data_IF_035185725419
#
_entry.id   IF_035185725419
#
_cell.length_a   1.000
_cell.length_b   1.000
_cell.length_c   1.000
_cell.angle_alpha   90.00
_cell.angle_beta   90.00
_cell.angle_gamma   90.00
#
_symmetry.space_group_name_H-M   'P 1'
#
loop_
_entity.id
_entity.type
_entity.pdbx_description
1 polymer ?
#
# COMPACT_ATOMS: atom_id res chain seq x y z
N UNK A 1 53.94 39.29 -36.78
CA UNK A 1 54.30 37.14 -36.12
C UNK A 1 53.45 36.97 -34.76
N UNK A 2 52.97 35.73 -35.11
CA UNK A 2 52.88 34.94 -34.52
C UNK A 2 52.42 35.32 -32.42
N UNK A 3 51.41 34.81 -32.35
CA UNK A 3 49.99 33.42 -32.60
C UNK A 3 49.05 33.29 -31.54
N UNK A 4 47.79 33.10 -31.60
CA UNK A 4 47.04 32.96 -31.17
C UNK A 4 47.00 31.82 -30.09
N UNK A 5 46.55 32.11 -28.63
CA UNK A 5 45.80 30.89 -27.78
C UNK A 5 44.63 31.55 -27.10
N UNK A 6 43.59 30.94 -28.17
CA UNK A 6 42.13 31.51 -26.82
C UNK A 6 42.20 30.37 -26.14
N UNK A 7 41.87 30.56 -24.67
CA UNK A 7 41.37 29.94 -24.03
C UNK A 7 39.90 29.81 -23.83
N UNK A 8 38.94 29.03 -24.00
CA UNK A 8 37.80 28.19 -24.42
C UNK A 8 37.47 27.82 -22.37
N UNK A 9 36.69 28.68 -22.45
CA UNK A 9 36.08 28.20 -20.48
C UNK A 9 34.93 27.83 -21.18
N UNK A 10 34.60 26.88 -21.10
CA UNK A 10 33.45 26.00 -21.60
C UNK A 10 32.67 25.95 -19.78
N UNK A 11 31.71 26.37 -20.28
CA UNK A 11 30.20 26.49 -19.51
C UNK A 11 29.75 25.29 -18.86
N UNK A 12 29.88 24.79 -17.61
CA UNK A 12 29.14 23.40 -16.93
C UNK A 12 28.11 23.11 -17.01
N UNK A 13 26.66 23.55 -17.66
CA UNK A 13 25.88 23.43 -17.37
C UNK A 13 25.18 21.90 -17.02
N UNK A 14 24.71 21.97 -15.50
CA UNK A 14 24.21 21.18 -15.03
C UNK A 14 22.84 20.35 -15.54
N UNK A 15 23.65 19.10 -16.06
CA UNK A 15 22.25 17.79 -16.88
C UNK A 15 21.69 17.71 -15.24
N UNK A 16 20.60 18.35 -15.07
CA UNK A 16 19.51 17.48 -14.33
C UNK A 16 19.48 15.98 -15.01
N UNK A 17 20.13 15.22 -14.65
CA UNK A 17 19.69 13.64 -14.57
C UNK A 17 18.38 13.02 -14.31
N UNK A 18 17.18 13.06 -15.18
CA UNK A 18 16.02 12.46 -14.63
C UNK A 18 16.68 10.90 -14.51
N UNK A 19 16.12 10.33 -13.10
CA UNK A 19 16.77 9.15 -12.98
C UNK A 19 15.39 8.38 -13.49
N UNK A 20 15.73 7.67 -14.77
CA UNK A 20 15.03 6.79 -15.34
C UNK A 20 14.73 5.39 -13.93
N UNK A 21 13.81 5.05 -13.48
CA UNK A 21 14.12 4.18 -12.43
C UNK A 21 13.95 2.92 -13.94
N UNK A 22 15.36 2.64 -13.51
CA UNK A 22 15.33 1.01 -13.93
C UNK A 22 14.94 -0.30 -13.69
N UNK A 23 13.51 -0.46 -13.84
CA UNK A 23 12.85 -1.51 -13.86
C UNK A 23 14.17 -2.79 -13.46
N UNK A 24 14.35 -3.53 -11.97
CA UNK A 24 15.37 -4.30 -11.92
C UNK A 24 15.05 -5.45 -12.70
N UNK A 25 16.39 -6.29 -13.17
CA UNK A 25 16.02 -7.08 -14.33
C UNK A 25 15.74 -8.37 -13.45
N UNK A 26 15.55 -8.81 -12.41
CA UNK A 26 15.01 -9.93 -12.09
C UNK A 26 13.90 -10.21 -10.88
N UNK A 27 12.72 -9.26 -11.80
CA UNK A 27 11.33 -9.74 -11.08
C UNK A 27 10.99 -9.10 -9.70
N UNK A 28 11.78 -8.66 -9.09
CA UNK A 28 11.25 -8.42 -7.32
C UNK A 28 10.78 -7.07 -7.34
N UNK A 29 9.78 -7.31 -6.40
CA UNK A 29 8.48 -6.17 -6.12
C UNK A 29 9.79 -5.12 -5.64
N UNK A 30 9.43 -3.52 -6.46
CA UNK A 30 9.95 -2.59 -5.92
C UNK A 30 9.56 -2.25 -4.31
N UNK A 31 10.43 -2.12 -3.39
CA UNK A 31 10.52 -1.75 -2.21
C UNK A 31 9.58 -0.56 -1.99
N UNK A 32 8.84 -0.54 -1.00
CA UNK A 32 7.68 0.55 -0.97
C UNK A 32 8.42 1.02 0.84
N UNK A 33 8.00 2.41 1.11
CA UNK A 33 8.18 2.67 2.61
C UNK A 33 6.69 2.50 3.31
N UNK A 34 6.94 1.61 4.17
CA UNK A 34 6.38 0.90 5.21
C UNK A 34 6.42 1.32 6.75
N UNK A 35 5.54 2.09 7.20
CA UNK A 35 5.92 3.28 8.84
C UNK A 35 4.98 1.97 9.50
N UNK A 36 4.63 1.20 9.04
CA UNK A 36 3.54 0.63 10.28
C UNK A 36 3.08 -0.87 10.09
N UNK A 37 4.01 -1.42 8.90
CA UNK A 37 4.12 -2.59 8.66
C UNK A 37 4.31 -3.39 9.57
N UNK A 38 5.32 -3.01 10.54
CA UNK A 38 6.03 -3.82 11.86
C UNK A 38 4.60 -4.38 12.58
N UNK A 39 3.46 -3.14 12.62
CA UNK A 39 2.55 -3.57 13.85
C UNK A 39 1.36 -4.10 13.46
N UNK A 40 1.40 -4.24 12.15
CA UNK A 40 0.37 -5.32 10.99
C UNK A 40 1.04 -6.68 10.90
N UNK A 41 2.28 -6.68 10.87
CA UNK A 41 2.82 -8.05 10.65
C UNK A 41 2.30 -9.34 10.91
N UNK A 42 2.27 -9.15 12.58
CA UNK A 42 1.44 -10.29 13.32
C UNK A 42 0.54 -10.61 12.99
N UNK A 43 -0.36 -10.19 12.29
CA UNK A 43 -1.61 -10.83 11.44
C UNK A 43 -1.36 -11.70 10.81
N UNK A 44 -0.29 -12.26 10.20
CA UNK A 44 -0.31 -13.14 9.33
C UNK A 44 0.18 -14.33 9.91
N UNK A 45 -0.01 -14.07 10.87
CA UNK A 45 0.21 -15.53 11.68
C UNK A 45 -0.86 -16.97 11.62
N UNK A 46 -1.86 -16.49 11.30
CA UNK A 46 -3.23 -17.40 11.31
C UNK A 46 -3.16 -17.82 9.49
N UNK A 47 -2.07 -17.91 8.71
CA UNK A 47 -2.20 -18.69 7.72
C UNK A 47 -0.77 -19.43 7.40
N UNK A 48 -1.37 -20.09 6.82
CA UNK A 48 -0.38 -21.46 6.58
C UNK A 48 0.21 -20.97 4.52
N UNK A 49 1.04 -21.12 4.28
CA UNK A 49 1.83 -21.14 2.57
C UNK A 49 1.84 -22.22 2.03
N UNK A 50 1.09 -22.66 0.96
CA UNK A 50 1.33 -23.64 -0.08
C UNK A 50 1.32 -23.57 -1.22
N UNK A 51 1.75 -24.27 -2.20
CA UNK A 51 1.68 -24.18 -3.85
C UNK A 51 0.49 -24.96 -4.25
N UNK A 52 -0.26 -24.04 -5.23
CA UNK A 52 -0.93 -24.89 -5.94
C UNK A 52 -0.55 -25.85 -6.67
N UNK A 53 -1.44 -26.86 -7.18
CA UNK A 53 -0.90 -27.87 -8.35
C UNK A 53 -0.67 -27.33 -9.42
N UNK A 54 0.23 -28.08 -10.27
CA UNK A 54 0.75 -27.32 -11.57
C UNK A 54 -0.51 -27.61 -12.65
N UNK A 55 -1.12 -28.68 -12.21
CA UNK A 55 -2.69 -29.17 -13.35
C UNK A 55 -3.41 -27.62 -13.10
N UNK A 56 -3.84 -27.19 -11.51
CA UNK A 56 -4.87 -26.70 -11.55
C UNK A 56 -4.63 -25.02 -12.16
N UNK A 57 -3.32 -24.89 -11.96
CA UNK A 57 -2.57 -23.71 -12.45
C UNK A 57 -2.58 -23.15 -14.01
N UNK A 58 -2.19 -24.86 -14.70
CA UNK A 58 -2.08 -24.68 -16.42
C UNK A 58 -3.55 -24.69 -16.89
N UNK A 59 -5.07 -25.32 -15.95
CA UNK A 59 -6.17 -25.22 -16.31
C UNK A 59 -6.98 -24.16 -16.26
N UNK A 60 -6.16 -23.25 -15.31
CA UNK A 60 -7.09 -22.13 -15.13
C UNK A 60 -6.09 -20.72 -15.61
N UNK A 61 -5.41 -20.97 -16.22
CA UNK A 61 -3.71 -19.58 -16.52
C UNK A 61 -3.47 -18.83 -16.13
N UNK A 62 -3.03 -19.90 -14.92
CA UNK A 62 -2.02 -18.66 -13.62
C UNK A 62 -0.75 -19.12 -13.58
N UNK A 63 -0.54 -19.87 -14.27
CA UNK A 63 1.41 -21.31 -14.29
C UNK A 63 1.90 -19.95 -14.65
N UNK A 64 1.69 -18.75 -15.37
CA UNK A 64 3.16 -18.11 -15.80
C UNK A 64 3.26 -17.15 -14.07
N UNK A 65 1.86 -16.76 -13.12
CA UNK A 65 2.17 -16.02 -12.38
C UNK A 65 2.25 -16.40 -10.58
N UNK A 66 2.29 -17.93 -10.95
CA UNK A 66 1.94 -18.94 -9.53
C UNK A 66 2.66 -19.67 -9.81
N UNK A 67 3.43 -20.13 -10.41
CA UNK A 67 4.40 -21.45 -10.34
C UNK A 67 5.62 -20.99 -9.41
N UNK A 68 5.64 -21.84 -8.84
CA UNK A 68 6.69 -21.64 -7.25
C UNK A 68 5.81 -20.44 -6.89
N UNK A 69 5.02 -20.28 -6.94
CA UNK A 69 4.32 -19.16 -5.86
C UNK A 69 3.44 -19.37 -4.77
N UNK A 70 4.13 -19.35 -3.14
CA UNK A 70 2.74 -20.58 -2.56
C UNK A 70 1.40 -19.32 -2.16
N UNK A 71 0.53 -19.66 -1.75
CA UNK A 71 -0.57 -18.99 -1.90
C UNK A 71 -0.90 -18.93 -0.04
N UNK A 72 -1.85 -17.95 0.12
CA UNK A 72 -2.11 -18.09 1.69
C UNK A 72 -3.15 -18.85 1.81
N UNK A 73 -3.10 -19.70 2.77
CA UNK A 73 -4.08 -20.63 3.04
C UNK A 73 -4.60 -20.52 5.31
N UNK A 74 -5.87 -20.10 5.14
CA UNK A 74 -6.08 -20.26 6.80
C UNK A 74 -6.20 -21.24 6.92
N UNK A 75 -5.99 -21.58 8.54
CA UNK A 75 -5.57 -22.87 8.97
C UNK A 75 -6.70 -23.55 9.06
N UNK A 76 -7.80 -22.75 9.15
CA UNK A 76 -9.27 -23.04 9.18
C UNK A 76 -10.34 -23.53 8.11
N UNK A 77 -9.75 -22.94 7.15
CA UNK A 77 -10.68 -22.82 5.89
C UNK A 77 -9.62 -24.44 5.43
N UNK A 78 -8.77 -24.92 5.68
CA UNK A 78 -8.25 -25.86 4.22
C UNK A 78 -8.91 -26.91 3.75
N UNK A 79 -10.58 -27.29 3.89
CA UNK A 79 -10.64 -27.95 3.54
C UNK A 79 -12.04 -27.49 2.54
N UNK A 80 -12.45 -26.16 2.46
CA UNK A 80 -13.43 -25.23 1.56
C UNK A 80 -12.61 -24.40 0.82
N UNK A 81 -11.61 -24.34 0.22
CA UNK A 81 -10.52 -23.68 -0.57
C UNK A 81 -11.13 -23.21 -1.74
N UNK A 82 -11.90 -21.68 -1.89
CA UNK A 82 -12.43 -21.06 -3.23
C UNK A 82 -11.43 -20.20 -3.90
N UNK A 83 -11.49 -19.44 -4.51
CA UNK A 83 -10.48 -18.68 -5.67
C UNK A 83 -10.80 -17.18 -4.47
N UNK A 84 -12.30 -17.05 -4.46
CA UNK A 84 -12.27 -15.82 -3.80
C UNK A 84 -11.60 -15.79 -2.22
N UNK A 85 -11.51 -17.11 -1.34
CA UNK A 85 -10.90 -16.75 -0.49
C UNK A 85 -9.39 -16.93 -0.68
N UNK A 86 -9.09 -17.75 -1.47
CA UNK A 86 -7.14 -17.34 -2.01
C UNK A 86 -7.15 -15.60 -2.52
N UNK A 87 -7.93 -15.13 -2.69
CA UNK A 87 -8.24 -14.12 -3.48
C UNK A 87 -8.08 -13.10 -2.10
N UNK A 88 -8.40 -13.25 -1.04
CA UNK A 88 -9.06 -12.62 0.05
C UNK A 88 -7.63 -13.03 1.49
N UNK A 89 -7.36 -14.01 0.95
CA UNK A 89 -6.22 -14.27 1.75
C UNK A 89 -4.90 -13.38 1.67
N UNK A 90 -4.92 -13.47 0.01
CA UNK A 90 -3.59 -12.81 -1.22
C UNK A 90 -3.53 -11.31 -0.33
N UNK A 91 -4.82 -10.72 -0.38
CA UNK A 91 -5.20 -9.66 0.52
C UNK A 91 -5.08 -9.20 1.66
N UNK A 92 -4.89 -9.98 2.54
CA UNK A 92 -4.93 -9.68 3.73
C UNK A 92 -3.29 -9.32 3.72
N UNK A 93 -2.35 -10.79 3.34
CA UNK A 93 -0.95 -10.66 3.14
C UNK A 93 -0.38 -9.68 3.43
N UNK A 94 -0.89 -9.29 1.78
CA UNK A 94 -0.08 -7.75 0.94
C UNK A 94 -0.26 -6.48 1.65
N UNK A 95 -1.44 -6.35 2.40
CA UNK A 95 -1.79 -5.42 3.41
C UNK A 95 -1.23 -5.28 4.38
N UNK A 96 -0.96 -6.58 5.24
CA UNK A 96 0.01 -6.42 6.37
C UNK A 96 1.44 -6.46 5.91
N UNK A 97 1.89 -6.86 4.95
CA UNK A 97 3.48 -7.05 4.47
C UNK A 97 3.36 -6.07 2.95
N UNK A 98 3.47 -4.61 2.92
CA UNK A 98 3.34 -4.81 1.30
C UNK A 98 4.39 -4.85 0.55
N UNK A 99 5.67 -5.03 1.52
CA UNK A 99 6.99 -5.60 0.91
C UNK A 99 7.36 -7.11 0.82
N UNK A 100 5.85 -7.43 0.46
CA UNK A 100 5.91 -9.07 0.56
C UNK A 100 6.33 -9.96 -0.72
N UNK A 101 7.23 -10.46 -0.59
CA UNK A 101 8.10 -10.89 -2.00
C UNK A 101 7.25 -11.39 -3.09
N UNK A 102 6.17 -11.85 -2.99
CA UNK A 102 5.16 -12.27 -3.97
C UNK A 102 3.95 -11.30 -4.15
N UNK A 103 4.09 -10.13 -3.58
CA UNK A 103 2.75 -9.36 -3.79
C UNK A 103 2.39 -9.10 -5.40
N UNK A 104 3.25 -8.79 -5.86
CA UNK A 104 3.41 -8.71 -7.50
C UNK A 104 2.16 -9.57 -7.81
N UNK A 105 2.60 -10.90 -7.76
CA UNK A 105 2.22 -11.80 -8.38
C UNK A 105 0.51 -12.02 -7.56
N UNK A 106 0.74 -11.92 -6.18
CA UNK A 106 -0.53 -11.81 -5.85
C UNK A 106 -1.87 -10.75 -6.66
N UNK A 107 -1.42 -9.56 -6.43
CA UNK A 107 -1.75 -8.37 -7.24
C UNK A 107 -2.66 -9.00 -8.57
N UNK A 108 -1.63 -9.69 -9.39
CA UNK A 108 -2.41 -10.11 -10.70
C UNK A 108 -3.28 -10.91 -10.61
N UNK A 109 -2.92 -12.20 -9.43
CA UNK A 109 -3.89 -13.05 -9.73
C UNK A 109 -5.14 -12.26 -9.16
N UNK A 110 -5.29 -11.36 -8.36
CA UNK A 110 -6.79 -11.26 -8.45
C UNK A 110 -7.28 -9.94 -9.56
N UNK A 111 -6.34 -9.05 -9.91
CA UNK A 111 -7.09 -8.50 -10.99
C UNK A 111 -7.34 -9.70 -12.13
N UNK A 112 -6.85 -10.58 -12.65
CA UNK A 112 -7.26 -11.41 -13.49
C UNK A 112 -8.38 -12.19 -13.35
N UNK A 113 -8.87 -12.22 -11.86
CA UNK A 113 -9.67 -13.33 -11.54
C UNK A 113 -10.85 -12.17 -11.20
N UNK A 114 -10.72 -11.07 -10.30
CA UNK A 114 -11.88 -10.37 -10.28
C UNK A 114 -11.79 -8.65 -10.92
N UNK A 115 -10.40 -8.45 -11.56
CA UNK A 115 -10.86 -7.16 -11.89
C UNK A 115 -9.83 -5.93 -10.04
N UNK A 116 -9.88 -4.78 -10.42
CA UNK A 116 -9.79 -3.50 -9.82
C UNK A 116 -10.95 -3.50 -8.68
N UNK A 117 -12.01 -4.50 -9.29
CA UNK A 117 -13.30 -3.81 -7.98
C UNK A 117 -13.27 -4.88 -6.67
N UNK A 118 -12.27 -5.77 -7.08
CA UNK A 118 -12.18 -6.47 -5.94
C UNK A 118 -11.75 -5.85 -4.67
N UNK A 119 -10.83 -4.38 -4.83
CA UNK A 119 -10.73 -3.42 -3.75
C UNK A 119 -12.46 -2.93 -2.90
N UNK A 120 -13.17 -3.16 -3.57
CA UNK A 120 -14.51 -2.43 -3.07
C UNK A 120 -15.21 -3.56 -2.05
N UNK A 121 -15.04 -4.81 -1.94
CA UNK A 121 -15.55 -5.28 -0.82
C UNK A 121 -14.36 -5.71 0.61
N UNK A 122 -13.32 -5.79 0.11
CA UNK A 122 -12.46 -5.09 0.69
C UNK A 122 -12.49 -3.58 1.71
N UNK A 123 -12.60 -2.74 1.04
CA UNK A 123 -13.19 -1.46 1.67
C UNK A 123 -14.06 -1.16 2.84
N UNK A 124 -15.67 -2.11 1.64
CA UNK A 124 -16.57 -2.15 2.75
C UNK A 124 -16.35 -3.00 4.32
N UNK A 125 -15.47 -4.44 4.05
CA UNK A 125 -15.15 -4.83 5.30
C UNK A 125 -14.24 -4.67 6.02
N UNK A 126 -13.45 -3.34 5.63
CA UNK A 126 -12.74 -2.21 6.15
C UNK A 126 -13.57 -1.24 7.16
N UNK A 127 -14.51 -1.26 6.30
CA UNK A 127 -15.20 -0.18 7.03
C UNK A 127 -15.67 -0.73 8.45
N UNK A 128 -16.20 -1.87 8.10
CA UNK A 128 -16.88 -2.79 9.02
C UNK A 128 -15.87 -2.98 10.70
N UNK A 129 -14.94 -3.42 9.85
CA UNK A 129 -13.67 -3.76 11.13
C UNK A 129 -13.43 -2.17 11.67
N UNK A 130 -12.97 -1.03 11.00
CA UNK A 130 -12.99 0.29 11.88
C UNK A 130 -14.38 0.79 12.96
N UNK A 131 -16.10 0.21 12.56
CA UNK A 131 -16.83 0.40 13.08
C UNK A 131 -16.87 -0.28 14.37
N UNK A 132 -15.90 -1.33 14.66
CA UNK A 132 -16.08 -2.14 15.91
C UNK A 132 -14.52 -1.77 16.18
N UNK A 133 -13.74 -0.72 16.28
CA UNK A 133 -12.45 -0.62 16.50
C UNK A 133 -11.42 -1.42 16.63
N UNK A 134 -11.54 -2.46 15.99
CA UNK A 134 -10.44 -3.29 15.16
C UNK A 134 -9.96 -2.00 13.65
N UNK A 135 -8.95 -1.36 14.30
CA UNK A 135 -8.66 -0.52 12.96
C UNK A 135 -7.40 -1.24 12.58
N UNK A 136 -6.23 -2.15 13.74
CA UNK A 136 -4.86 -2.63 12.78
C UNK A 136 -5.95 -2.99 11.16
N UNK A 137 -6.82 -4.25 12.03
CA UNK A 137 -7.41 -5.18 10.24
C UNK A 137 -7.72 -4.56 9.30
N UNK A 138 -8.50 -2.88 9.67
CA UNK A 138 -9.03 -1.92 8.82
C UNK A 138 -7.93 -1.67 7.94
N UNK A 139 -6.79 -1.39 8.50
CA UNK A 139 -5.52 -0.49 7.84
C UNK A 139 -5.24 -1.70 7.03
N UNK A 140 -5.03 -3.05 6.93
CA UNK A 140 -4.90 -4.34 6.71
C UNK A 140 -5.73 -4.25 5.11
N UNK A 141 -6.92 -3.92 5.37
CA UNK A 141 -7.83 -4.25 3.99
C UNK A 141 -7.75 -3.08 3.11
N UNK A 142 -7.69 -1.99 3.82
CA UNK A 142 -7.63 -0.58 3.20
C UNK A 142 -6.37 -0.63 2.31
N UNK A 143 -5.05 -1.08 3.09
CA UNK A 143 -3.80 -0.81 2.38
C UNK A 143 -3.60 -1.92 1.19
N UNK A 144 -4.67 -3.13 1.44
CA UNK A 144 -4.64 -4.29 0.25
C UNK A 144 -5.89 -3.98 -1.04
N UNK A 145 -6.47 -2.75 -0.52
CA UNK A 145 -7.31 -2.16 -1.69
C UNK A 145 -6.90 -1.22 -2.49
N UNK A 146 -5.93 -0.64 -2.13
CA UNK A 146 -4.93 0.64 -2.50
C UNK A 146 -4.03 0.33 -3.61
N UNK A 147 -3.42 -1.55 -3.04
CA UNK A 147 -2.27 -2.39 -4.38
C UNK A 147 -2.98 -2.79 -5.38
N UNK A 148 -4.43 -3.17 -5.09
CA UNK A 148 -5.17 -4.01 -6.24
C UNK A 148 -6.01 -2.19 -7.07
N UNK A 149 -6.32 -1.35 -6.83
CA UNK A 149 -6.44 -0.24 -7.12
C UNK A 149 -6.04 0.86 -6.61
N UNK A 150 -5.38 1.43 -6.99
CA UNK A 150 -4.51 2.82 -6.95
C UNK A 150 -4.77 4.26 -6.95
N UNK A 151 -6.23 4.12 -7.34
CA UNK A 151 -6.74 5.11 -7.97
C UNK A 151 -8.58 5.48 -6.54
N UNK A 152 -8.29 4.10 -6.37
CA UNK A 152 -9.22 4.04 -5.06
C UNK A 152 -9.42 4.77 -4.08
N UNK A 153 -9.68 6.74 -4.41
CA UNK A 153 -10.11 7.47 -3.77
C UNK A 153 -10.31 7.62 -1.97
N UNK A 154 -11.56 6.72 -2.32
CA UNK A 154 -12.55 6.39 -0.59
C UNK A 154 -11.36 5.32 0.23
N UNK A 155 -10.80 4.64 -0.80
CA UNK A 155 -9.70 3.86 0.35
C UNK A 155 -8.66 4.42 0.97
N UNK A 156 -8.07 5.34 -0.05
CA UNK A 156 -7.13 6.25 0.58
C UNK A 156 -7.57 6.87 1.84
N UNK A 157 -9.14 7.56 1.82
CA UNK A 157 -10.00 8.22 2.25
C UNK A 157 -9.76 7.16 3.71
N UNK A 158 -10.14 6.22 4.00
CA UNK A 158 -10.73 5.26 4.85
C UNK A 158 -9.52 4.92 5.41
N UNK A 159 -8.24 5.11 4.77
CA UNK A 159 -7.17 4.25 5.13
C UNK A 159 -6.05 5.67 6.17
N UNK A 160 -6.31 6.88 5.48
CA UNK A 160 -6.18 8.10 6.64
C UNK A 160 -6.49 8.23 7.99
N UNK A 161 -7.89 7.89 7.88
CA UNK A 161 -9.00 8.00 8.88
C UNK A 161 -8.71 6.85 9.88
N UNK A 162 -8.60 5.58 9.40
CA UNK A 162 -8.05 4.56 10.19
C UNK A 162 -6.96 4.53 11.23
N UNK A 163 -5.63 5.37 10.08
CA UNK A 163 -4.52 5.83 11.04
C UNK A 163 -4.63 6.73 12.09
N UNK A 164 -5.43 7.28 11.52
CA UNK A 164 -5.65 8.65 12.50
C UNK A 164 -6.72 8.38 13.92
N UNK A 165 -7.48 7.34 13.77
CA UNK A 165 -8.15 6.96 14.83
C UNK A 165 -7.67 5.49 15.36
N UNK A 166 -6.41 4.80 15.04
CA UNK A 166 -5.28 4.02 15.49
C UNK A 166 -4.57 4.96 16.54
N UNK A 167 -3.93 6.41 15.83
CA UNK A 167 -2.95 7.31 17.03
C UNK A 167 -3.71 8.01 18.31
N UNK A 168 -4.94 7.78 18.10
CA UNK A 168 -5.88 8.54 19.28
C UNK A 168 -5.69 7.50 19.98
N UNK A 169 -6.61 6.45 19.86
CA UNK A 169 -6.69 5.59 20.96
C UNK A 169 -5.18 4.65 21.41
N UNK A 170 -3.97 4.57 20.31
CA UNK A 170 -2.79 3.66 20.61
C UNK A 170 -2.09 4.59 21.98
N UNK A 171 -1.05 3.70 22.09
CA UNK A 171 0.19 3.91 23.31
C UNK A 171 1.34 3.91 22.74
N UNK A 172 2.26 4.26 23.27
CA UNK A 172 3.57 3.93 23.11
C UNK A 172 3.77 5.38 22.09
N UNK A 173 5.05 6.26 22.09
CA UNK A 173 5.59 7.23 21.50
C UNK A 173 6.12 7.02 19.90
N UNK A 174 6.12 5.40 19.82
CA UNK A 174 6.68 5.03 17.99
C UNK A 174 5.50 4.40 17.67
N UNK A 175 4.81 3.80 18.17
CA UNK A 175 3.41 3.47 17.24
C UNK A 175 2.64 4.90 17.19
N UNK A 176 2.15 5.90 18.15
CA UNK A 176 1.69 6.96 17.64
C UNK A 176 2.22 7.99 16.92
N UNK A 177 3.47 8.08 16.94
CA UNK A 177 4.12 9.01 16.11
C UNK A 177 3.97 8.45 14.33
N UNK A 178 4.56 6.89 14.05
CA UNK A 178 4.54 6.29 13.05
C UNK A 178 2.91 6.32 12.21
N UNK A 179 1.71 5.82 12.95
CA UNK A 179 0.45 6.39 12.32
C UNK A 179 0.10 7.57 12.79
N UNK A 180 0.53 8.74 13.00
CA UNK A 180 0.67 10.25 12.83
C UNK A 180 1.45 10.40 11.57
N UNK A 181 2.45 9.90 11.21
CA UNK A 181 2.95 10.37 10.18
C UNK A 181 2.35 9.51 8.83
N UNK A 182 2.02 8.52 9.05
CA UNK A 182 1.04 7.95 7.81
C UNK A 182 -0.15 8.24 7.67
N UNK A 183 -0.73 8.97 8.80
CA UNK A 183 -2.17 9.79 8.30
C UNK A 183 -2.36 10.98 7.77
N UNK A 184 -1.05 12.06 8.19
CA UNK A 184 -0.64 12.99 7.40
C UNK A 184 -0.32 12.87 6.10
N UNK A 185 0.68 11.68 5.69
CA UNK A 185 1.06 11.54 4.18
C UNK A 185 -0.15 10.64 3.54
N UNK A 186 -1.14 10.41 4.16
CA UNK A 186 -2.22 9.55 3.50
C UNK A 186 -3.30 11.20 2.99
N UNK A 187 -3.43 12.04 3.97
CA UNK A 187 -4.63 13.13 3.95
C UNK A 187 -3.68 13.97 2.65
N UNK A 188 -2.71 14.15 3.03
CA UNK A 188 -1.79 15.16 1.87
C UNK A 188 -1.80 14.53 0.76
N UNK A 189 -1.91 13.32 0.31
CA UNK A 189 -2.01 12.44 -1.02
C UNK A 189 -3.50 12.73 -1.41
N UNK A 190 -4.20 12.47 -0.39
CA UNK A 190 -5.62 12.82 -0.88
C UNK A 190 -5.98 13.90 -1.78
N UNK A 191 -5.65 14.63 -0.62
CA UNK A 191 -5.91 16.10 -1.58
C UNK A 191 -5.28 16.82 -2.50
N UNK A 192 -3.96 16.00 -2.60
CA UNK A 192 -3.47 16.24 -4.30
C UNK A 192 -4.00 15.64 -5.09
N UNK A 193 -4.89 14.30 -4.57
CA UNK A 193 -5.40 13.53 -6.00
C UNK A 193 -6.61 14.04 -6.31
N UNK A 194 -7.46 14.48 -5.26
CA UNK A 194 -8.92 14.92 -5.07
C UNK A 194 -8.96 16.34 -4.22
N UNK A 195 -8.48 17.28 -5.28
CA UNK A 195 -8.95 19.08 -4.75
C UNK A 195 -9.96 19.17 -4.20
N UNK A 196 -10.77 18.60 -4.60
CA UNK A 196 -12.43 19.49 -4.49
C UNK A 196 -12.85 18.61 -3.67
N UNK A 197 -11.72 17.29 -2.66
CA UNK A 197 -12.42 16.65 -1.95
C UNK A 197 -12.60 17.11 -0.05
N UNK A 198 -13.72 18.20 0.45
CA UNK A 198 -13.76 18.93 1.23
C UNK A 198 -13.17 18.04 2.51
N UNK A 199 -13.67 16.62 2.86
CA UNK A 199 -13.40 16.24 4.29
C UNK A 199 -12.26 15.85 4.00
N UNK A 200 -10.83 15.22 3.34
CA UNK A 200 -9.65 15.75 2.87
C UNK A 200 -8.69 16.66 3.26
N UNK A 201 -9.02 17.57 3.56
CA UNK A 201 -8.72 19.33 3.77
C UNK A 201 -8.89 19.26 5.62
N UNK A 202 -9.86 18.99 5.57
CA UNK A 202 -10.69 19.06 6.72
C UNK A 202 -9.88 18.07 8.06
N UNK A 203 -9.57 16.98 7.58
CA UNK A 203 -8.63 15.78 8.05
C UNK A 203 -7.17 16.21 8.38
N UNK A 204 -6.63 16.73 6.84
CA UNK A 204 -5.37 17.16 7.21
C UNK A 204 -5.14 18.35 7.83
N UNK A 205 -5.97 19.23 7.88
CA UNK A 205 -5.73 20.78 8.68
C UNK A 205 -5.63 19.83 10.06
N UNK A 206 -6.22 18.65 10.64
CA UNK A 206 -6.34 18.19 12.03
C UNK A 206 -5.53 17.44 12.24
N UNK A 207 -4.88 16.97 11.32
CA UNK A 207 -3.61 15.94 11.51
C UNK A 207 -2.20 16.99 11.97
N UNK A 208 -2.28 18.07 10.95
CA UNK A 208 -0.95 19.44 11.03
C UNK A 208 -1.42 20.07 12.83
N UNK A 209 -2.28 19.92 13.03
CA UNK A 209 -2.38 20.41 14.45
C UNK A 209 -2.47 19.64 15.44
N UNK A 210 -2.65 18.10 15.71
CA UNK A 210 -2.35 17.11 16.13
C UNK A 210 -0.61 16.87 16.18
N UNK A 211 0.09 17.27 15.05
CA UNK A 211 1.52 17.14 14.98
C UNK A 211 1.99 18.38 15.14
N UNK A 212 1.64 19.20 15.98
CA UNK A 212 2.05 20.63 16.46
C UNK A 212 2.01 21.72 15.21
N UNK A 213 1.67 21.08 14.17
CA UNK A 213 2.13 22.11 12.82
C UNK A 213 1.05 23.39 12.42
N UNK A 214 0.86 24.03 13.63
CA UNK A 214 -0.51 25.15 13.39
C UNK A 214 -0.09 26.21 12.60
N UNK A 215 0.84 26.33 11.68
CA UNK A 215 0.99 27.48 10.46
C UNK A 215 0.56 26.93 8.95
N UNK A 216 0.88 25.60 9.17
CA UNK A 216 -0.09 24.40 8.19
C UNK A 216 -1.56 24.30 7.83
N UNK A 217 -1.80 24.07 9.36
CA UNK A 217 -3.09 24.07 9.57
C UNK A 217 -3.89 25.60 9.11
N UNK A 218 -3.24 26.36 9.45
CA UNK A 218 -4.17 27.38 9.28
C UNK A 218 -4.40 27.71 7.56
N UNK A 219 -2.91 27.36 7.33
CA UNK A 219 -3.42 27.49 5.45
C UNK A 219 -3.70 26.59 4.62
N UNK A 220 -4.14 25.28 5.11
CA UNK A 220 -5.56 24.44 4.50
C UNK A 220 -6.70 24.81 4.84
#
# INVERSE_FOLDING_TARGET
TMTDKQKNTKSKDAKVSKAKAKAGANGEPQELQDRIGEFLFPHTKDYIFDELSENYLKKNNFFDILSNVPVPIRKDDLTNLTNVKIAHNMAVIIGCDINFKFRDSYVEYIRRSFGTDFAKPLINEGIEAASKNDFDYACILFRAALLIDPKASDALYCYARACKDSYEIGEGEDYVGRYKAEALESFERLTMDKPDFDMGFYFLGYAYLNLGLYIKAQLT
#
